data_IF_231222500609
#
_entry.id   IF_231222500609
#
_cell.length_a   1.000
_cell.length_b   1.000
_cell.length_c   1.000
_cell.angle_alpha   90.00
_cell.angle_beta   90.00
_cell.angle_gamma   90.00
#
_symmetry.space_group_name_H-M   'P 1'
#
loop_
_entity.id
_entity.type
_entity.pdbx_description
1 polymer ?
#
# COMPACT_ATOMS: atom_id res chain seq x y z
N UNK A 1 -1.24 23.60 -13.34
CA UNK A 1 -1.81 22.99 -12.14
C UNK A 1 -1.00 21.24 -12.23
N UNK A 2 -0.68 20.39 -13.20
CA UNK A 2 0.41 19.36 -12.83
C UNK A 2 1.33 19.26 -11.70
N UNK A 3 2.52 20.36 -12.05
CA UNK A 3 3.90 20.76 -11.55
C UNK A 3 3.34 20.53 -9.61
N UNK A 4 2.48 21.27 -9.29
CA UNK A 4 2.61 21.31 -7.92
C UNK A 4 1.72 19.87 -7.10
N UNK A 5 1.30 19.30 -7.75
CA UNK A 5 0.90 17.91 -7.27
C UNK A 5 2.14 16.73 -7.45
N UNK A 6 2.28 17.22 -8.57
CA UNK A 6 3.90 16.45 -8.63
C UNK A 6 4.96 15.96 -7.43
N UNK A 7 5.25 17.74 -7.49
CA UNK A 7 6.09 18.53 -6.07
C UNK A 7 5.56 17.69 -4.79
N UNK A 8 4.57 17.81 -4.55
CA UNK A 8 3.71 16.97 -3.43
C UNK A 8 4.31 15.87 -3.48
N UNK A 9 4.02 15.06 -4.26
CA UNK A 9 3.81 13.46 -4.52
C UNK A 9 5.17 13.24 -4.06
N UNK A 10 6.39 14.07 -4.79
CA UNK A 10 7.94 13.59 -4.98
C UNK A 10 8.45 13.47 -3.11
N UNK A 11 7.92 14.64 -2.21
CA UNK A 11 7.85 14.77 -1.22
C UNK A 11 7.73 12.79 -0.44
N UNK A 12 6.57 12.58 -0.78
CA UNK A 12 6.03 11.07 0.06
C UNK A 12 6.50 9.83 -0.98
N UNK A 13 7.86 10.04 -2.01
CA UNK A 13 8.11 8.67 -2.79
C UNK A 13 9.03 8.19 -1.98
N UNK A 14 9.30 6.97 -2.22
CA UNK A 14 10.10 5.83 -1.72
C UNK A 14 11.75 6.53 -1.67
N UNK A 15 12.15 6.93 -2.93
CA UNK A 15 13.43 7.99 -2.86
C UNK A 15 13.69 8.62 -1.97
N UNK A 16 12.60 9.45 -1.25
CA UNK A 16 13.13 10.64 -0.31
C UNK A 16 12.70 9.84 1.44
N UNK A 17 11.49 9.27 1.41
CA UNK A 17 11.37 8.79 2.87
C UNK A 17 11.81 7.44 3.48
N UNK A 18 12.72 6.36 2.12
CA UNK A 18 13.12 5.62 3.02
C UNK A 18 14.66 6.01 3.12
N UNK A 19 15.26 6.64 2.63
CA UNK A 19 16.32 7.75 3.04
C UNK A 19 16.59 8.29 4.18
N UNK A 20 15.69 8.91 3.89
CA UNK A 20 14.86 9.36 5.68
C UNK A 20 14.84 8.62 6.88
N UNK A 21 14.24 7.30 6.57
CA UNK A 21 14.01 6.37 7.63
C UNK A 21 15.07 6.07 7.88
N UNK A 22 16.43 5.41 7.08
CA UNK A 22 17.67 4.86 7.20
C UNK A 22 18.41 5.70 8.29
N UNK A 23 18.44 7.60 7.80
CA UNK A 23 19.01 8.32 8.04
C UNK A 23 18.76 8.14 9.64
N UNK A 24 17.34 8.10 9.73
CA UNK A 24 16.83 8.62 10.94
C UNK A 24 17.51 6.89 12.09
N UNK A 25 17.32 5.46 11.26
CA UNK A 25 18.00 4.79 12.07
C UNK A 25 19.42 5.07 12.08
N UNK A 26 20.32 5.38 11.90
CA UNK A 26 21.34 6.04 11.74
C UNK A 26 21.90 6.57 13.00
N UNK A 27 21.25 7.81 13.13
CA UNK A 27 21.43 8.79 14.23
C UNK A 27 20.28 7.84 15.58
N UNK A 28 19.66 7.05 15.86
CA UNK A 28 19.10 6.54 17.04
C UNK A 28 20.42 5.47 17.23
N UNK A 29 20.72 4.82 16.17
CA UNK A 29 22.21 4.23 16.50
C UNK A 29 23.35 4.49 16.95
N UNK A 30 23.84 6.06 16.64
CA UNK A 30 24.59 6.51 17.12
C UNK A 30 24.26 7.60 18.09
N UNK A 31 23.09 7.64 18.73
CA UNK A 31 22.46 7.92 20.44
C UNK A 31 22.75 6.65 21.11
N UNK A 32 22.75 5.70 20.79
CA UNK A 32 22.94 3.99 21.34
C UNK A 32 22.06 3.72 21.95
N UNK A 33 21.00 4.18 21.36
CA UNK A 33 19.21 3.82 21.76
C UNK A 33 19.03 2.68 20.87
N UNK A 34 19.59 1.42 21.48
CA UNK A 34 19.26 0.45 20.42
C UNK A 34 17.89 -0.10 20.91
N UNK A 35 16.82 -0.44 21.84
CA UNK A 35 16.05 -0.30 21.79
C UNK A 35 14.98 0.14 20.98
N UNK A 36 14.89 1.31 21.03
CA UNK A 36 14.17 2.29 20.02
C UNK A 36 14.47 2.10 18.74
N UNK A 37 15.61 2.17 18.48
CA UNK A 37 16.45 1.77 17.07
C UNK A 37 15.65 0.16 16.38
N UNK A 38 15.63 -0.65 17.41
CA UNK A 38 15.67 -2.11 17.08
C UNK A 38 13.63 -1.89 16.69
N UNK A 39 13.02 -1.19 17.79
CA UNK A 39 11.58 -1.15 17.96
C UNK A 39 10.97 0.30 16.50
N UNK A 40 11.64 0.98 15.91
CA UNK A 40 11.46 1.72 15.02
C UNK A 40 11.86 0.54 13.71
N UNK A 41 13.12 -0.19 13.40
CA UNK A 41 13.19 -0.90 12.12
C UNK A 41 12.04 -1.98 11.94
N UNK A 42 11.18 -2.53 13.20
CA UNK A 42 10.27 -3.76 13.28
C UNK A 42 9.25 -2.96 13.17
N UNK A 43 9.04 -1.41 13.28
CA UNK A 43 7.55 -1.54 12.93
C UNK A 43 7.48 -0.72 11.97
N UNK A 44 8.65 -0.03 11.18
CA UNK A 44 8.67 0.29 9.78
C UNK A 44 8.89 -0.95 8.88
N UNK A 45 9.99 -1.85 9.13
CA UNK A 45 9.53 -3.14 8.60
C UNK A 45 8.68 -3.85 8.13
N UNK A 46 7.93 -3.88 9.27
CA UNK A 46 6.24 -4.60 8.85
C UNK A 46 5.53 -3.79 8.30
N UNK A 47 5.34 -2.40 8.64
CA UNK A 47 4.61 -1.56 7.44
C UNK A 47 5.03 -1.84 5.97
N UNK A 48 6.55 -1.87 5.62
CA UNK A 48 6.88 -2.16 4.59
C UNK A 48 6.32 -3.45 3.70
N UNK A 49 6.90 -4.55 4.59
CA UNK A 49 6.15 -5.74 4.32
C UNK A 49 5.14 -5.61 4.12
N UNK A 50 4.07 -5.60 4.62
CA UNK A 50 2.28 -5.08 5.11
C UNK A 50 2.41 -4.38 3.57
N UNK A 51 2.69 -3.62 2.91
CA UNK A 51 2.63 -2.38 1.66
C UNK A 51 2.80 -3.91 0.20
N UNK A 52 4.12 -4.72 0.55
CA UNK A 52 4.68 -5.44 -0.25
C UNK A 52 3.80 -6.59 -0.29
N UNK A 53 3.35 -7.00 1.05
CA UNK A 53 2.54 -8.38 0.39
C UNK A 53 0.74 -7.68 -0.27
N UNK A 54 0.22 -6.79 0.40
CA UNK A 54 -0.92 -6.58 -0.42
C UNK A 54 -1.01 -6.29 -2.19
N UNK A 55 0.35 -5.49 -2.55
CA UNK A 55 0.19 -5.79 -3.53
C UNK A 55 1.03 -6.32 -3.98
N UNK A 56 1.82 -7.57 -3.67
CA UNK A 56 2.25 -8.49 -4.48
C UNK A 56 0.73 -9.79 -4.54
N UNK A 57 -0.28 -9.54 -3.65
CA UNK A 57 -1.13 -10.63 -3.32
C UNK A 57 -2.08 -9.61 -4.56
N UNK A 58 -2.56 -8.54 -4.91
CA UNK A 58 -3.16 -7.80 -6.07
C UNK A 58 -2.43 -8.19 -7.31
N UNK A 59 -1.14 -8.12 -7.51
CA UNK A 59 -0.79 -8.35 -8.87
C UNK A 59 -0.49 -9.88 -8.98
N UNK A 60 -0.25 -10.50 -8.19
CA UNK A 60 -0.13 -12.09 -8.06
C UNK A 60 -1.92 -12.89 -8.46
N UNK A 61 -2.37 -12.34 -7.13
CA UNK A 61 -3.90 -13.47 -7.19
C UNK A 61 -4.98 -12.31 -7.94
N UNK A 62 -5.22 -11.27 -8.09
CA UNK A 62 -6.29 -10.19 -8.08
C UNK A 62 -7.01 -10.04 -7.05
N UNK A 63 -6.51 -10.07 -5.73
CA UNK A 63 -7.15 -10.10 -4.50
C UNK A 63 -6.97 -8.35 -4.49
N UNK A 64 -8.03 -8.17 -4.65
CA UNK A 64 -8.50 -6.54 -4.68
C UNK A 64 -10.20 -6.47 -3.96
N UNK A 65 -10.73 -5.60 -3.65
CA UNK A 65 -11.84 -5.56 -3.12
C UNK A 65 -12.53 -4.43 -3.74
N UNK A 66 -13.31 -4.63 -5.18
CA UNK A 66 -13.94 -3.88 -6.45
C UNK A 66 -14.80 -2.91 -5.90
N UNK A 67 -15.71 -3.37 -4.85
CA UNK A 67 -16.82 -2.12 -4.26
C UNK A 67 -15.81 -0.70 -3.69
N UNK A 68 -14.56 -1.07 -2.83
CA UNK A 68 -14.08 0.29 -2.36
C UNK A 68 -12.70 0.47 -3.61
N UNK A 69 -12.17 0.02 -4.83
CA UNK A 69 -11.20 -0.11 -5.84
C UNK A 69 -10.16 -0.11 -5.09
N UNK A 70 -10.11 -0.89 -4.39
CA UNK A 70 -8.73 -1.58 -3.55
C UNK A 70 -8.33 -2.91 -3.96
N UNK A 71 -6.97 -1.99 -4.20
CA UNK A 71 -5.68 -3.19 -5.15
C UNK A 71 -4.69 -3.00 -4.21
N UNK A 72 -4.39 -2.51 -3.17
CA UNK A 72 -3.49 -2.61 -2.24
C UNK A 72 -2.94 -1.32 -1.49
N UNK A 73 -2.36 -1.39 -0.22
CA UNK A 73 -1.84 -0.20 0.60
C UNK A 73 -0.78 0.89 -0.32
N UNK A 74 -1.71 1.74 -0.41
CA UNK A 74 -0.10 3.33 -0.98
C UNK A 74 0.81 3.50 0.14
N UNK A 75 1.90 2.79 -0.38
CA UNK A 75 3.12 3.03 -0.21
C UNK A 75 3.74 4.35 -0.04
N UNK A 76 3.26 5.34 -0.70
CA UNK A 76 3.69 7.05 -0.26
C UNK A 76 3.41 6.89 0.29
N UNK A 77 1.84 6.84 0.96
CA UNK A 77 0.90 7.31 1.57
C UNK A 77 1.37 6.76 3.13
N UNK A 78 1.61 6.01 3.00
CA UNK A 78 2.27 4.71 4.52
C UNK A 78 3.55 5.53 4.60
N UNK A 79 4.55 5.71 3.80
CA UNK A 79 5.67 5.83 4.24
C UNK A 79 5.83 7.63 4.47
N UNK A 80 4.93 8.49 3.48
CA UNK A 80 5.40 10.01 4.21
C UNK A 80 3.72 10.04 5.97
N UNK A 81 3.33 9.31 5.80
CA UNK A 81 2.53 9.50 7.09
C UNK A 81 3.46 8.42 8.38
N UNK A 82 3.99 7.88 7.90
CA UNK A 82 5.06 7.29 9.17
C UNK A 82 6.32 8.03 9.75
N UNK A 83 7.33 8.59 8.04
CA UNK A 83 8.27 9.16 8.37
C UNK A 83 8.03 10.56 8.76
N UNK A 84 7.23 11.57 8.51
CA UNK A 84 7.34 12.64 8.95
C UNK A 84 6.94 12.73 9.60
N UNK A 85 5.53 12.22 10.82
CA UNK A 85 5.33 12.51 11.79
C UNK A 85 6.78 12.05 12.68
N UNK A 86 6.85 10.92 12.53
CA UNK A 86 8.49 10.55 13.41
C UNK A 86 9.54 11.22 13.82
N UNK A 87 9.59 11.74 12.57
CA UNK A 87 10.92 12.62 12.50
C UNK A 87 10.24 14.14 13.70
N UNK A 88 9.20 14.83 13.17
CA UNK A 88 8.89 15.48 13.64
C UNK A 88 8.75 15.24 15.62
N UNK A 89 8.26 13.89 16.06
CA UNK A 89 8.17 13.53 17.32
C UNK A 89 9.49 13.74 17.91
N UNK A 90 10.65 13.12 16.94
CA UNK A 90 11.66 13.05 17.90
C UNK A 90 12.67 14.16 17.37
N UNK A 91 11.86 15.44 17.04
CA UNK A 91 12.48 17.16 17.08
C UNK A 91 12.24 18.10 17.70
N UNK A 92 10.95 17.42 18.55
CA UNK A 92 9.94 18.27 18.77
C UNK A 92 9.82 17.91 20.74
N UNK A 93 10.61 16.49 20.57
CA UNK A 93 10.31 15.62 21.78
C UNK A 93 10.81 16.54 23.60
N UNK A 94 12.24 18.05 23.20
CA UNK A 94 12.33 18.61 23.95
C UNK A 94 11.58 19.98 24.15
N UNK A 95 10.53 20.12 23.03
CA UNK A 95 10.36 21.41 23.05
C UNK A 95 8.59 21.79 23.78
N UNK A 96 8.34 22.62 23.76
CA UNK A 96 7.24 22.93 25.06
C UNK A 96 5.85 22.39 24.60
N UNK A 97 4.72 21.48 24.91
CA UNK A 97 3.92 21.04 25.01
C UNK A 97 3.08 21.65 23.64
N UNK A 98 3.00 22.93 23.38
CA UNK A 98 1.77 23.24 22.49
C UNK A 98 2.57 23.69 21.01
N UNK A 99 3.87 23.68 21.02
CA UNK A 99 4.66 24.14 20.07
C UNK A 99 4.84 22.19 19.17
N UNK A 100 5.13 21.48 20.29
CA UNK A 100 5.52 20.10 19.84
C UNK A 100 4.04 19.27 19.28
N UNK A 101 2.63 20.05 19.63
CA UNK A 101 1.16 19.46 18.94
C UNK A 101 0.94 19.80 17.63
N UNK A 102 1.44 21.22 17.73
CA UNK A 102 1.67 22.04 16.04
C UNK A 102 2.29 21.32 15.07
N UNK A 103 3.90 21.29 15.81
CA UNK A 103 4.61 20.30 14.40
C UNK A 103 4.39 19.00 14.35
N UNK A 104 3.89 18.41 15.32
CA UNK A 104 3.04 16.75 14.89
C UNK A 104 1.64 17.08 13.96
N UNK A 105 1.04 17.84 14.49
CA UNK A 105 -0.38 18.53 13.45
C UNK A 105 0.31 18.81 12.05
N UNK A 106 1.30 19.94 11.83
CA UNK A 106 1.80 20.27 10.55
C UNK A 106 2.46 18.97 10.36
N UNK A 107 3.19 18.15 10.45
CA UNK A 107 3.69 16.74 9.97
C UNK A 107 2.46 15.70 9.71
N UNK A 108 1.09 15.57 10.31
CA UNK A 108 -0.07 14.61 9.50
C UNK A 108 -0.48 15.25 8.79
N UNK A 109 -0.89 16.82 8.56
CA UNK A 109 -1.39 17.44 7.44
C UNK A 109 -0.55 17.28 6.19
N UNK A 110 0.90 17.57 6.52
CA UNK A 110 1.61 17.12 5.03
C UNK A 110 1.50 15.78 4.81
N UNK A 111 1.81 14.69 5.61
CA UNK A 111 1.67 13.10 4.94
C UNK A 111 0.38 13.23 4.71
N UNK A 112 -0.85 13.59 5.31
CA UNK A 112 -2.40 13.16 4.54
C UNK A 112 -2.40 13.97 3.25
N UNK A 113 -1.32 15.26 2.59
CA UNK A 113 -1.74 16.20 1.55
C UNK A 113 -1.12 15.19 0.36
N UNK A 114 0.41 14.28 0.48
CA UNK A 114 0.88 13.74 -0.07
C UNK A 114 -0.06 12.13 -0.73
N UNK A 115 -1.02 12.02 0.56
CA UNK A 115 -1.79 10.81 -0.01
C UNK A 115 -3.08 11.68 -1.15
N UNK A 116 -3.78 12.57 -0.76
CA UNK A 116 -4.40 13.59 -1.45
C UNK A 116 -3.83 13.61 -2.80
N UNK A 117 -2.67 14.07 -2.85
CA UNK A 117 -2.05 13.96 -4.58
C UNK A 117 -2.06 12.94 -5.22
N UNK A 118 -2.03 12.04 -4.21
CA UNK A 118 -1.61 10.62 -5.16
C UNK A 118 -3.11 10.17 -6.04
N UNK A 119 -4.23 10.87 -4.81
CA UNK A 119 -5.70 10.74 -5.60
C UNK A 119 -5.83 11.55 -6.45
N UNK A 120 -5.65 12.54 -6.62
CA UNK A 120 -5.30 13.53 -7.69
C UNK A 120 -4.76 13.42 -8.92
N UNK A 121 -3.45 12.60 -8.56
CA UNK A 121 -3.21 11.63 -10.05
C UNK A 121 -3.35 10.94 -10.40
N UNK A 122 -5.00 10.37 -10.27
CA UNK A 122 -5.54 9.47 -10.55
C UNK A 122 -4.29 8.00 -10.20
N UNK A 123 -3.54 7.73 -9.69
CA UNK A 123 -2.29 6.99 -9.18
C UNK A 123 -2.53 6.03 -8.89
N UNK A 124 -4.00 6.12 -7.01
CA UNK A 124 -4.10 5.55 -6.41
C UNK A 124 -6.39 5.89 -5.88
N UNK A 125 -6.95 5.01 -5.78
CA UNK A 125 -7.97 4.72 -5.15
C UNK A 125 -8.09 5.23 -4.04
N UNK A 126 -9.02 6.22 -3.35
CA UNK A 126 -9.17 6.78 -1.92
C UNK A 126 -8.98 5.96 -1.21
N UNK A 127 -9.59 4.70 -1.17
CA UNK A 127 -9.04 3.57 -0.40
C UNK A 127 -8.17 3.27 0.30
N UNK A 128 -7.01 3.23 -0.93
CA UNK A 128 -5.98 2.83 -1.06
C UNK A 128 -4.70 4.14 0.22
N UNK A 129 -5.28 5.28 -0.10
CA UNK A 129 -4.67 6.40 0.64
C UNK A 129 -5.10 6.43 1.65
N UNK A 130 -6.18 6.26 1.96
CA UNK A 130 -6.55 6.05 3.51
C UNK A 130 -6.28 5.23 4.64
N UNK A 131 -5.76 3.35 3.77
CA UNK A 131 -5.32 2.79 3.82
C UNK A 131 -3.60 3.03 4.07
N UNK A 132 -2.90 3.57 3.61
CA UNK A 132 -1.77 3.80 3.40
C UNK A 132 -1.61 5.02 4.74
N UNK A 133 -2.76 6.10 5.16
CA UNK A 133 -2.27 6.71 6.07
C UNK A 133 -2.71 6.08 7.37
N UNK A 134 -3.85 5.31 7.29
CA UNK A 134 -3.86 4.09 8.60
C UNK A 134 -2.89 3.74 9.47
N UNK A 135 -2.08 2.89 8.05
CA UNK A 135 -1.09 1.85 8.32
C UNK A 135 0.14 3.01 9.26
N UNK A 136 0.72 4.42 8.61
CA UNK A 136 1.64 4.71 9.03
C UNK A 136 0.98 5.75 9.95
N UNK A 137 0.17 6.05 10.31
CA UNK A 137 0.06 6.89 11.70
C UNK A 137 -0.71 5.56 12.99
N UNK A 138 -0.95 4.40 12.52
CA UNK A 138 -0.65 3.21 13.45
C UNK A 138 0.71 2.67 14.11
N UNK A 139 1.28 2.74 13.60
CA UNK A 139 3.24 2.45 13.50
C UNK A 139 3.69 3.99 14.21
N UNK A 140 3.20 4.80 13.94
CA UNK A 140 3.56 6.59 14.99
C UNK A 140 2.97 5.91 16.43
N UNK A 141 1.50 5.85 16.48
CA UNK A 141 0.95 5.35 17.60
C UNK A 141 1.75 4.20 18.45
N UNK A 142 1.96 3.32 17.82
CA UNK A 142 2.42 1.85 18.22
C UNK A 142 3.78 2.26 18.60
N UNK A 143 4.84 3.31 18.07
CA UNK A 143 6.09 3.72 18.42
C UNK A 143 6.15 4.07 20.01
N UNK A 144 5.32 5.07 19.60
CA UNK A 144 5.30 6.15 20.66
C UNK A 144 4.99 5.56 21.88
N UNK A 145 3.47 4.63 22.24
CA UNK A 145 3.27 4.10 23.32
C UNK A 145 4.17 3.06 23.59
N UNK A 146 5.30 2.44 22.92
CA UNK A 146 6.34 1.10 23.02
C UNK A 146 7.53 1.68 23.50
N UNK A 147 7.33 3.19 23.53
CA UNK A 147 8.87 3.99 23.78
C UNK A 147 8.66 5.29 24.96
N UNK A 148 7.26 5.10 25.49
CA UNK A 148 6.40 6.33 26.27
C UNK A 148 7.59 6.10 27.53
N UNK A 149 8.07 5.09 27.89
CA UNK A 149 8.78 5.09 29.34
C UNK A 149 10.16 4.45 29.01
N UNK A 150 11.10 5.28 27.92
CA UNK A 150 12.08 5.27 27.57
C UNK A 150 12.76 6.78 27.56
N UNK A 151 14.33 6.50 28.41
CA UNK A 151 14.88 7.67 28.32
C UNK A 151 15.25 8.34 27.04
N UNK A 152 14.82 10.05 26.97
CA UNK A 152 14.48 10.29 25.60
C UNK A 152 16.51 10.26 24.73
N UNK A 153 16.68 9.52 23.70
CA UNK A 153 17.88 9.57 23.23
C UNK A 153 18.61 10.55 22.89
N UNK A 154 19.99 10.58 23.54
CA UNK A 154 20.85 11.45 23.47
C UNK A 154 20.74 12.44 21.82
N UNK A 155 20.29 12.79 21.49
CA UNK A 155 19.84 13.42 19.74
C UNK A 155 20.81 14.26 19.75
N UNK A 156 21.63 14.75 18.91
CA UNK A 156 22.17 15.87 18.69
C UNK A 156 20.98 16.47 17.11
N UNK A 157 20.13 17.04 18.12
CA UNK A 157 19.04 17.73 17.24
C UNK A 157 18.99 18.67 15.71
N UNK A 158 19.93 19.52 16.39
CA UNK A 158 20.16 20.41 15.24
C UNK A 158 20.75 19.85 13.98
N UNK A 159 22.34 19.03 13.86
CA UNK A 159 22.92 18.17 13.16
C UNK A 159 21.39 17.16 12.61
N UNK A 160 21.15 16.57 13.15
CA UNK A 160 20.35 15.31 12.70
C UNK A 160 18.79 16.09 11.91
N UNK A 161 18.60 17.24 11.94
CA UNK A 161 17.62 18.29 11.36
C UNK A 161 18.24 18.88 10.00
N UNK A 162 19.04 19.17 10.02
CA UNK A 162 20.38 19.55 9.33
C UNK A 162 20.42 18.39 8.08
N UNK A 163 21.08 17.55 8.38
CA UNK A 163 21.50 16.37 7.64
C UNK A 163 19.76 15.72 7.36
N UNK A 164 18.76 15.78 7.69
CA UNK A 164 17.77 15.00 6.95
C UNK A 164 17.25 16.41 6.15
N UNK A 165 17.49 17.58 6.43
CA UNK A 165 17.05 18.43 5.33
C UNK A 165 17.67 18.72 4.35
N UNK A 166 19.09 18.79 4.23
CA UNK A 166 20.06 18.33 3.15
C UNK A 166 19.73 17.09 2.23
N UNK A 167 19.48 15.94 3.45
CA UNK A 167 18.96 14.58 2.09
C UNK A 167 17.87 14.68 1.68
N UNK A 168 16.55 15.42 2.16
CA UNK A 168 15.34 15.47 1.04
C UNK A 168 15.47 16.76 0.67
N UNK A 169 16.22 17.78 0.27
CA UNK A 169 16.03 18.81 -0.61
C UNK A 169 17.03 17.75 -1.77
N UNK A 170 18.22 17.05 -1.43
CA UNK A 170 18.99 16.30 -2.44
C UNK A 170 18.32 15.77 -3.22
N UNK A 171 17.62 14.58 -2.47
CA UNK A 171 16.75 13.38 -3.21
C UNK A 171 15.53 13.88 -3.83
N UNK A 172 15.34 15.35 -3.51
CA UNK A 172 13.41 15.97 -4.12
C UNK A 172 14.25 15.74 -5.66
N UNK A 173 13.63 15.05 -6.41
CA UNK A 173 13.29 14.84 -7.86
C UNK A 173 13.78 13.99 -8.68
N UNK A 174 14.51 12.67 -7.90
CA UNK A 174 15.31 11.51 -8.28
C UNK A 174 14.04 10.37 -8.13
N UNK A 175 13.76 10.04 -9.05
CA UNK A 175 12.43 9.14 -9.26
C UNK A 175 13.15 7.88 -9.37
N UNK A 176 12.99 7.23 -7.83
CA UNK A 176 13.73 5.32 -8.41
C UNK A 176 12.80 4.81 -8.42
N UNK A 177 13.21 3.65 -9.41
CA UNK A 177 12.38 2.75 -10.20
C UNK A 177 11.58 1.52 -9.36
N UNK A 178 11.45 2.15 -7.89
CA UNK A 178 11.05 1.06 -7.05
C UNK A 178 9.75 0.44 -7.98
N UNK A 179 8.53 0.66 -8.93
CA UNK A 179 7.76 0.06 -9.55
C UNK A 179 8.04 -1.03 -10.46
N UNK A 180 9.54 -1.15 -11.23
CA UNK A 180 10.26 -1.85 -11.66
C UNK A 180 10.06 -3.18 -11.41
N UNK A 181 11.13 -2.87 -9.83
CA UNK A 181 11.27 -3.97 -9.24
C UNK A 181 10.32 -4.97 -8.58
N UNK A 182 9.14 -3.78 -8.05
CA UNK A 182 7.89 -4.81 -8.14
C UNK A 182 7.32 -5.55 -8.93
N UNK A 183 7.60 -5.31 -10.08
CA UNK A 183 7.03 -5.69 -11.28
C UNK A 183 7.61 -7.24 -11.54
N UNK A 184 8.76 -6.93 -11.28
CA UNK A 184 9.99 -7.83 -11.82
C UNK A 184 9.52 -9.00 -10.58
N UNK A 185 9.74 -8.98 -9.38
CA UNK A 185 9.33 -10.07 -8.58
C UNK A 185 8.15 -10.72 -8.57
N UNK A 186 6.92 -9.79 -8.91
CA UNK A 186 5.51 -10.19 -9.17
C UNK A 186 5.71 -10.90 -10.02
N UNK A 187 6.14 -10.55 -11.58
CA UNK A 187 6.23 -11.69 -12.46
C UNK A 187 6.92 -12.83 -12.22
N UNK A 188 8.14 -12.74 -11.41
CA UNK A 188 8.82 -14.06 -11.23
C UNK A 188 8.09 -15.25 -10.12
N UNK A 189 7.63 -14.49 -9.01
CA UNK A 189 6.49 -15.30 -7.92
C UNK A 189 5.61 -16.02 -8.89
N UNK A 190 4.69 -15.25 -9.53
CA UNK A 190 3.54 -15.32 -9.94
C UNK A 190 3.26 -16.42 -11.52
N UNK A 191 4.90 -16.35 -12.11
CA UNK A 191 4.47 -17.01 -13.48
C UNK A 191 4.01 -16.70 -14.31
N UNK A 192 3.86 -15.42 -14.36
CA UNK A 192 2.81 -14.72 -16.15
C UNK A 192 3.39 -13.61 -15.98
N UNK A 193 3.57 -13.73 -17.54
CA UNK A 193 4.06 -12.87 -18.28
C UNK A 193 4.02 -11.11 -18.64
N UNK A 194 2.68 -11.04 -17.89
CA UNK A 194 2.12 -9.38 -17.87
C UNK A 194 1.61 -9.48 -16.24
N UNK A 195 1.75 -7.92 -15.93
CA UNK A 195 1.20 -7.82 -14.16
C UNK A 195 -0.52 -6.92 -14.57
N UNK A 196 -1.10 -7.64 -13.51
CA UNK A 196 -2.29 -7.07 -13.62
C UNK A 196 -2.14 -5.71 -13.93
N UNK A 197 -3.29 -5.54 -15.02
CA UNK A 197 -4.07 -3.52 -15.24
C UNK A 197 -4.84 -3.36 -14.20
N UNK A 198 -5.42 -2.31 -13.64
CA UNK A 198 -6.49 -2.28 -13.02
C UNK A 198 -7.66 -1.49 -13.90
N UNK A 199 -7.43 -1.22 -15.51
CA UNK A 199 -8.41 -1.44 -16.46
C UNK A 199 -9.05 -2.47 -16.94
N UNK A 200 -8.29 -3.70 -16.70
CA UNK A 200 -8.33 -4.53 -17.43
C UNK A 200 -9.16 -5.98 -16.27
N UNK A 201 -8.68 -5.61 -14.98
CA UNK A 201 -9.30 -6.51 -14.01
C UNK A 201 -10.59 -5.75 -13.38
N UNK A 202 -10.89 -3.83 -12.97
CA UNK A 202 -12.27 -3.90 -13.94
C UNK A 202 -13.38 -4.38 -14.64
N UNK A 203 -12.63 -3.98 -15.66
CA UNK A 203 -13.34 -5.24 -17.28
C UNK A 203 -13.81 -5.81 -17.27
N UNK A 204 -13.34 -7.30 -16.11
CA UNK A 204 -13.50 -8.61 -16.07
C UNK A 204 -14.81 -8.56 -15.10
N UNK A 205 -16.28 -7.89 -15.71
CA UNK A 205 -17.31 -9.10 -14.68
C UNK A 205 -17.36 -10.34 -14.22
N UNK A 206 -17.48 -10.79 -13.46
CA UNK A 206 -17.60 -12.13 -13.43
C UNK A 206 -18.79 -12.75 -14.35
N UNK A 207 -18.26 -13.05 -15.56
CA UNK A 207 -19.70 -13.47 -16.28
C UNK A 207 -20.25 -14.74 -15.79
N UNK A 208 -21.69 -14.45 -14.46
CA UNK A 208 -22.19 -15.80 -14.10
C UNK A 208 -22.13 -17.22 -15.39
N UNK A 209 -22.15 -17.76 -15.43
CA UNK A 209 -22.16 -18.79 -15.97
C UNK A 209 -23.45 -18.54 -16.63
N UNK A 210 -24.12 -18.25 -17.96
CA UNK A 210 -25.05 -18.84 -17.74
C UNK A 210 -25.72 -20.53 -17.56
N UNK A 211 -26.89 -20.01 -16.54
CA UNK A 211 -27.69 -21.40 -16.00
C UNK A 211 -27.81 -22.35 -17.46
N UNK A 212 -27.12 -23.03 -17.95
CA UNK A 212 -27.64 -23.98 -19.13
C UNK A 212 -28.57 -24.34 -18.70
N UNK A 213 -29.99 -24.10 -19.02
CA UNK A 213 -31.06 -24.94 -18.49
C UNK A 213 -30.81 -26.47 -18.95
N UNK A 214 -30.80 -27.37 -18.04
CA UNK A 214 -30.88 -28.76 -17.68
C UNK A 214 -31.49 -29.45 -18.98
N UNK A 215 -31.19 -29.57 -20.31
CA UNK A 215 -32.32 -30.46 -20.72
C UNK A 215 -32.18 -31.42 -20.88
N UNK A 216 -33.50 -31.94 -19.81
CA UNK A 216 -33.89 -33.08 -19.56
C UNK A 216 -34.06 -33.92 -20.11
N UNK A 217 -33.36 -35.42 -20.23
CA UNK A 217 -33.38 -36.13 -21.51
C UNK A 217 -34.61 -36.74 -21.76
N UNK A 218 -34.59 -36.82 -23.28
CA UNK A 218 -35.93 -37.01 -23.95
C UNK A 218 -35.47 -38.27 -23.67
N UNK A 219 -37.42 -38.48 -23.29
CA UNK A 219 -37.83 -40.07 -22.98
C UNK A 219 -38.39 -40.63 -24.75
N UNK A 220 -37.66 -40.97 -25.04
CA UNK A 220 -37.83 -41.51 -26.30
C UNK A 220 -38.84 -42.69 -25.77
N UNK A 221 -40.33 -42.45 -26.53
CA UNK A 221 -41.39 -43.91 -26.29
C UNK A 221 -40.55 -45.03 -27.00
N UNK A 222 -40.88 -46.05 -26.91
CA UNK A 222 -40.51 -47.02 -27.37
C UNK A 222 -41.03 -47.84 -29.21
N UNK A 223 -40.92 -48.00 -29.59
CA UNK A 223 -41.06 -48.66 -31.07
C UNK A 223 -41.77 -49.58 -30.85
N UNK A 224 -42.95 -49.71 -30.90
CA UNK A 224 -44.13 -51.15 -30.63
C UNK A 224 -44.39 -50.91 -32.38
N UNK A 225 -43.24 -51.72 -33.47
CA UNK A 225 -44.32 -51.82 -34.64
C UNK A 225 -45.19 -52.78 -34.60
N UNK A 226 -46.65 -52.91 -34.19
CA UNK A 226 -47.63 -53.92 -34.42
C UNK A 226 -47.58 -54.33 -36.11
N UNK A 227 -47.56 -56.18 -36.08
CA UNK A 227 -47.91 -56.47 -37.16
C UNK A 227 -49.46 -56.41 -38.08
N UNK A 228 -49.46 -56.04 -38.75
CA UNK A 228 -50.89 -56.30 -39.64
C UNK A 228 -51.02 -57.78 -39.94
N UNK A 229 -51.77 -58.44 -39.33
CA UNK A 229 -52.56 -59.94 -40.02
C UNK A 229 -53.10 -59.04 -41.08
N UNK A 230 -52.93 -60.61 -41.76
CA UNK A 230 -53.97 -60.48 -43.03
C UNK A 230 -55.11 -61.16 -43.24
N UNK A 231 -55.96 -60.03 -43.65
CA UNK A 231 -57.26 -60.25 -44.49
C UNK A 231 -57.45 -61.83 -45.23
N UNK A 232 -58.12 -63.30 -44.91
CA UNK A 232 -57.91 -64.23 -46.04
C UNK A 232 -58.98 -65.35 -45.31
N UNK A 233 -60.19 -65.15 -45.87
CA UNK A 233 -61.18 -66.46 -46.55
C UNK A 233 -61.37 -67.33 -45.86
N UNK A 234 -63.08 -67.63 -46.08
CA UNK A 234 -63.94 -68.68 -46.06
C UNK A 234 -65.04 -68.67 -44.63
#
# INVERSE_FOLDING_TARGET
MSNFWITITNFGSAAVTVPAAAALTVWLLAARAWRTTFIWVALFGGAALLVAITKVMFLGWGLGVRELDFTGVSGHTMLASTVYPMIAWLLLRRVAWPWRALGMMLASVGSVAVGVSRVALSAHSVSEAVAGCAVGFAVCAAFAWLTRNDEPPNLKTLPMAASLFILVMWLHGERVPTQRWITHIALNLSGREHPFRRASWQARKPVVPPVTPSIAPSSTPGNNSTPLAPAGAR
#
